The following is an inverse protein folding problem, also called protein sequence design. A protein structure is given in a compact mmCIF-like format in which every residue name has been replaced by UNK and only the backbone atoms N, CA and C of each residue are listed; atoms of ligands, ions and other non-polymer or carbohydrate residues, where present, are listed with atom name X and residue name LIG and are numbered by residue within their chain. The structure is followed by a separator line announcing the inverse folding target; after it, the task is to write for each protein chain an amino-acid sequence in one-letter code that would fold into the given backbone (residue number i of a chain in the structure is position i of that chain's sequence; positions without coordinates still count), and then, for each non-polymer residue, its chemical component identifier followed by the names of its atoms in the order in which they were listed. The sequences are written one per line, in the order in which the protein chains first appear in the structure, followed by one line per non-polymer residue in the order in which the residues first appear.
data_IF_337856097383
#
_entry.id   IF_337856097383
#
_cell.length_a   1.000
_cell.length_b   1.000
_cell.length_c   1.000
_cell.angle_alpha   90.00
_cell.angle_beta   90.00
_cell.angle_gamma   90.00
#
_symmetry.space_group_name_H-M   'P 1'
#
loop_
_entity.id
_entity.type
_entity.pdbx_description
1 polymer ?
#
# COMPACT_ATOMS: atom_id res chain seq x y z
N UNK A 1 -0.14 -16.63 -17.04
CA UNK A 1 -0.81 -15.99 -15.69
C UNK A 1 -0.86 -16.63 -14.39
N UNK A 2 0.21 -16.78 -13.27
CA UNK A 2 0.55 -18.01 -12.27
C UNK A 2 -0.76 -17.49 -11.37
N UNK A 3 -1.55 -17.82 -10.82
CA UNK A 3 -2.72 -17.96 -9.85
C UNK A 3 -2.06 -18.80 -8.85
N UNK A 4 -1.12 -19.57 -8.70
CA UNK A 4 -0.74 -19.74 -7.59
C UNK A 4 -0.54 -19.18 -6.12
N UNK A 5 -1.20 -19.43 -5.41
CA UNK A 5 -1.39 -19.14 -3.94
C UNK A 5 -0.10 -19.42 -3.93
N UNK A 6 0.96 -18.75 -3.24
CA UNK A 6 2.62 -19.01 -2.77
C UNK A 6 2.02 -19.27 -0.95
N UNK A 7 3.09 -19.70 -0.39
CA UNK A 7 2.83 -19.27 1.03
C UNK A 7 3.08 -17.54 1.60
N UNK A 8 2.48 -17.40 2.40
CA UNK A 8 2.49 -15.84 3.02
C UNK A 8 3.67 -16.09 3.32
N UNK A 9 4.37 -16.84 3.93
CA UNK A 9 5.88 -16.49 4.84
C UNK A 9 6.96 -16.04 3.60
N UNK A 10 7.05 -16.36 2.59
CA UNK A 10 7.31 -16.70 1.15
C UNK A 10 7.11 -15.27 1.12
N UNK A 11 5.97 -14.35 0.85
CA UNK A 11 5.75 -13.02 0.30
C UNK A 11 6.22 -12.02 1.83
N UNK A 12 6.47 -12.28 2.65
CA UNK A 12 6.84 -11.60 3.77
C UNK A 12 8.24 -10.96 3.91
N UNK A 13 8.98 -12.75 3.58
CA UNK A 13 10.08 -12.79 3.36
C UNK A 13 10.72 -12.25 2.13
N UNK A 14 10.25 -12.49 1.28
CA UNK A 14 10.83 -10.92 0.11
C UNK A 14 10.51 -9.34 0.52
N UNK A 15 9.68 -9.59 1.37
CA UNK A 15 9.64 -7.99 1.40
C UNK A 15 10.86 -7.86 2.26
N UNK A 16 11.12 -8.53 3.43
CA UNK A 16 11.92 -7.90 4.30
C UNK A 16 13.42 -7.98 3.02
N UNK A 17 13.92 -8.62 2.26
CA UNK A 17 14.68 -8.67 0.86
C UNK A 17 14.73 -7.83 0.18
N UNK A 18 13.42 -7.06 -0.30
CA UNK A 18 13.44 -6.12 -1.06
C UNK A 18 13.95 -4.41 -0.18
N UNK A 19 13.28 -4.39 1.05
CA UNK A 19 13.26 -3.51 2.14
C UNK A 19 15.56 -3.59 2.24
N UNK A 20 15.93 -4.44 2.30
CA UNK A 20 17.61 -4.78 2.41
C UNK A 20 18.00 -4.27 1.45
N UNK A 21 17.57 -4.85 -0.39
CA UNK A 21 18.48 -4.54 -0.97
C UNK A 21 18.39 -3.03 -1.31
N UNK A 22 17.09 -2.45 -1.38
CA UNK A 22 16.76 -0.96 -1.62
C UNK A 22 17.64 0.17 -0.42
N UNK A 23 17.85 -0.23 0.36
CA UNK A 23 18.68 0.34 1.20
C UNK A 23 19.84 0.61 0.75
N UNK A 24 20.69 -1.06 0.87
CA UNK A 24 22.08 -1.09 0.56
C UNK A 24 22.41 -0.20 -0.57
N UNK A 25 21.30 -0.25 -1.48
CA UNK A 25 21.72 0.47 -3.07
C UNK A 25 21.32 1.97 -2.98
N UNK A 26 20.83 2.11 -1.94
CA UNK A 26 20.69 3.81 -2.00
C UNK A 26 19.54 4.37 -2.69
N UNK A 27 18.61 3.42 -2.96
CA UNK A 27 16.71 3.45 -4.22
C UNK A 27 16.60 4.28 -2.87
N UNK A 28 15.18 4.93 -3.75
CA UNK A 28 14.06 5.71 -3.17
C UNK A 28 13.17 4.87 -3.16
N UNK A 29 11.58 4.71 -2.70
CA UNK A 29 10.43 4.23 -3.32
C UNK A 29 10.03 4.93 -5.06
N UNK A 30 10.35 6.23 -4.79
CA UNK A 30 9.84 6.93 -6.39
C UNK A 30 10.95 6.21 -7.68
N UNK A 31 11.93 6.13 -7.29
CA UNK A 31 12.88 4.97 -8.35
C UNK A 31 12.42 3.84 -8.48
N UNK A 32 11.84 2.84 -7.78
CA UNK A 32 11.09 1.70 -7.62
C UNK A 32 9.89 1.78 -8.54
N UNK A 33 9.06 2.49 -8.42
CA UNK A 33 7.95 2.92 -8.55
C UNK A 33 8.30 3.40 -10.48
N UNK A 34 9.19 4.07 -10.52
CA UNK A 34 9.51 4.84 -11.89
C UNK A 34 10.12 3.29 -12.98
N UNK A 35 10.65 2.62 -12.32
CA UNK A 35 11.08 1.33 -12.70
C UNK A 35 9.70 0.19 -13.18
N UNK A 36 8.88 0.15 -12.20
CA UNK A 36 7.74 -0.41 -12.38
C UNK A 36 6.59 0.43 -13.14
N UNK A 37 6.96 1.30 -13.60
CA UNK A 37 5.68 1.99 -14.17
C UNK A 37 4.22 1.86 -13.54
N UNK A 38 4.18 1.98 -12.49
CA UNK A 38 3.39 2.22 -11.83
C UNK A 38 3.20 3.67 -10.51
N UNK A 39 2.38 3.81 -9.93
CA UNK A 39 2.59 4.94 -8.72
C UNK A 39 2.88 4.36 -7.69
N UNK A 40 3.79 5.57 -6.90
CA UNK A 40 4.96 5.37 -6.26
C UNK A 40 4.01 4.35 -4.82
N UNK A 41 2.91 4.54 -4.68
CA UNK A 41 2.08 4.30 -3.30
C UNK A 41 1.57 2.53 -3.66
N UNK A 42 0.64 2.23 -5.28
CA UNK A 42 0.74 0.71 -5.52
C UNK A 42 2.05 0.18 -5.33
N UNK A 43 3.09 0.82 -6.06
CA UNK A 43 4.46 0.12 -6.05
C UNK A 43 4.96 -0.16 -4.53
N UNK A 44 5.19 0.48 -3.95
CA UNK A 44 5.58 0.35 -2.33
C UNK A 44 4.84 -0.72 -1.68
N UNK A 45 3.41 -0.54 -1.76
CA UNK A 45 1.86 -1.43 -1.26
C UNK A 45 2.71 -3.09 -1.65
N UNK A 46 2.90 -2.98 -3.13
CA UNK A 46 3.24 -4.77 -4.09
C UNK A 46 4.90 -5.42 -3.30
N UNK A 47 5.74 -4.25 -3.07
CA UNK A 47 6.96 -4.50 -2.81
C UNK A 47 7.08 -4.94 -1.09
N UNK A 48 5.63 -4.22 -0.33
CA UNK A 48 5.67 -4.72 1.25
C UNK A 48 4.65 -6.05 1.51
N UNK A 49 4.72 -6.37 0.25
CA UNK A 49 3.55 -7.92 0.56
C UNK A 49 1.76 -7.51 -0.07
N UNK A 50 1.86 -6.46 -0.39
CA UNK A 50 0.42 -6.23 -0.20
C UNK A 50 -1.08 -6.45 -1.53
N UNK A 51 0.24 -6.66 -2.42
CA UNK A 51 -0.33 -6.09 -4.24
C UNK A 51 0.28 -7.36 -4.49
N UNK A 52 0.26 -7.65 -5.87
CA UNK A 52 0.84 -8.39 -7.03
C UNK A 52 1.37 -7.63 -7.93
N UNK A 53 2.36 -7.87 -8.19
CA UNK A 53 2.71 -6.63 -9.27
C UNK A 53 2.61 -7.62 -10.67
N UNK A 54 2.60 -6.66 -11.56
CA UNK A 54 2.50 -7.35 -13.25
C UNK A 54 3.66 -7.85 -14.23
N UNK A 55 3.71 -8.27 -14.87
CA UNK A 55 4.90 -8.92 -15.19
C UNK A 55 6.07 -8.74 -15.40
N UNK A 56 5.64 -7.27 -16.17
CA UNK A 56 6.73 -6.48 -16.56
C UNK A 56 7.06 -5.21 -15.33
N UNK A 57 6.01 -5.13 -14.74
CA UNK A 57 6.62 -4.38 -13.39
C UNK A 57 7.80 -5.02 -12.36
N UNK A 58 7.35 -6.37 -12.22
CA UNK A 58 8.24 -7.39 -11.40
C UNK A 58 9.59 -7.66 -11.79
N UNK A 59 9.55 -7.51 -13.03
CA UNK A 59 10.74 -7.84 -13.55
C UNK A 59 11.61 -6.82 -13.84
N UNK A 60 11.51 -5.79 -14.27
CA UNK A 60 12.12 -4.84 -13.64
C UNK A 60 12.37 -3.71 -12.80
N UNK A 61 11.81 -4.16 -11.24
CA UNK A 61 11.83 -4.14 -10.28
C UNK A 61 13.10 -4.52 -9.65
N UNK A 62 13.13 -5.93 -9.80
CA UNK A 62 13.97 -7.44 -9.60
C UNK A 62 15.01 -6.66 -9.78
N UNK A 63 15.28 -6.29 -11.80
CA UNK A 63 16.76 -6.15 -12.31
C UNK A 63 16.90 -5.02 -11.83
N UNK A 64 16.24 -4.09 -11.24
CA UNK A 64 16.62 -2.69 -10.29
C UNK A 64 17.40 -2.95 -9.15
N UNK A 65 16.65 -4.01 -8.55
CA UNK A 65 17.26 -4.58 -6.58
C UNK A 65 18.55 -5.94 -7.02
N UNK A 66 18.42 -6.34 -7.67
CA UNK A 66 19.08 -7.48 -8.16
C UNK A 66 18.75 -8.59 -7.58
N UNK A 67 17.47 -8.63 -7.75
CA UNK A 67 16.56 -10.33 -7.55
C UNK A 67 16.57 -11.11 -8.46
N UNK A 68 16.68 -12.37 -7.87
CA UNK A 68 16.70 -13.40 -8.76
C UNK A 68 15.55 -13.46 -9.68
N UNK A 69 15.22 -14.67 -10.49
CA UNK A 69 13.81 -14.34 -11.16
C UNK A 69 13.56 -15.56 -10.53
N UNK A 70 13.28 -16.10 -9.43
CA UNK A 70 12.67 -16.16 -8.32
C UNK A 70 11.71 -15.51 -7.66
N UNK A 71 12.39 -14.57 -6.96
CA UNK A 71 11.97 -13.00 -6.52
C UNK A 71 11.01 -12.57 -7.20
N UNK A 72 10.93 -12.06 -9.06
CA UNK A 72 10.43 -11.75 -9.91
C UNK A 72 9.27 -12.74 -9.86
N UNK A 73 9.32 -13.68 -10.10
CA UNK A 73 7.87 -14.84 -10.13
C UNK A 73 6.85 -14.46 -8.67
N UNK A 74 7.62 -14.54 -7.58
CA UNK A 74 7.00 -14.15 -6.37
C UNK A 74 6.59 -12.78 -6.09
N UNK A 75 6.66 -12.12 -6.71
CA UNK A 75 6.47 -10.49 -6.77
C UNK A 75 4.93 -10.77 -7.64
N UNK A 76 4.48 -11.53 -8.15
CA UNK A 76 3.59 -11.43 -8.95
C UNK A 76 2.48 -12.21 -8.58
N UNK A 77 2.55 -13.14 -7.45
CA UNK A 77 2.01 -14.02 -6.58
C UNK A 77 0.68 -12.67 -5.65
N UNK A 78 -0.28 -13.52 -5.89
CA UNK A 78 -1.57 -13.17 -5.19
C UNK A 78 -1.38 -13.26 -3.42
N UNK A 79 -0.64 -11.86 -2.61
CA UNK A 79 -0.84 -12.14 -1.32
C UNK A 79 -1.63 -12.51 -0.12
N UNK A 80 -1.26 -13.09 0.45
CA UNK A 80 -2.32 -12.63 2.01
C UNK A 80 -2.32 -11.33 2.25
N UNK A 81 -3.20 -10.67 2.24
CA UNK A 81 -3.10 -8.81 2.55
C UNK A 81 -3.20 -9.31 4.33
N UNK A 82 -2.63 -7.60 4.40
CA UNK A 82 -2.72 -7.01 6.09
C UNK A 82 -1.15 -7.32 6.46
N UNK A 83 -0.97 -6.33 7.05
CA UNK A 83 0.29 -6.03 7.26
C UNK A 83 0.50 -5.59 9.22
N UNK A 84 -0.35 -5.71 10.02
CA UNK A 84 -0.14 -5.43 10.80
C UNK A 84 -1.15 -6.72 11.54
N UNK A 85 -0.07 -7.41 12.93
CA UNK A 85 -0.56 -8.75 13.30
C UNK A 85 -0.76 -8.22 14.49
N UNK A 86 -2.01 -9.27 15.06
CA UNK A 86 -2.30 -8.95 16.43
C UNK A 86 -2.67 -7.57 17.25
N UNK A 87 -3.39 -6.83 16.26
CA UNK A 87 -4.46 -6.00 17.11
C UNK A 87 -3.96 -4.13 16.71
N UNK A 88 -3.78 -3.58 18.24
CA UNK A 88 -2.96 -2.19 18.02
C UNK A 88 -1.76 -2.27 17.91
N UNK A 89 -1.29 -1.30 16.56
CA UNK A 89 -0.39 -0.77 16.22
C UNK A 89 0.56 -0.27 17.14
N UNK A 90 1.92 -0.78 17.44
CA UNK A 90 2.74 -0.06 18.67
C UNK A 90 3.84 0.72 17.49
N UNK A 91 4.09 0.53 16.69
CA UNK A 91 4.78 1.61 15.44
C UNK A 91 4.29 3.18 15.65
N UNK A 92 5.41 3.87 16.03
CA UNK A 92 4.47 5.65 16.49
C UNK A 92 3.51 5.86 14.92
N UNK A 93 4.28 5.92 13.82
CA UNK A 93 3.53 6.24 12.59
C UNK A 93 2.18 5.86 12.51
N UNK A 94 2.53 4.11 12.63
CA UNK A 94 1.34 3.41 12.11
C UNK A 94 -0.02 3.42 13.06
N UNK A 95 0.68 3.54 14.31
CA UNK A 95 -0.50 3.84 15.53
C UNK A 95 -0.88 5.58 15.54
N UNK A 96 -0.29 6.30 14.73
CA UNK A 96 -0.91 7.66 14.36
C UNK A 96 -2.45 7.40 13.68
N UNK A 97 -2.18 6.82 12.31
CA UNK A 97 -3.32 6.61 11.57
C UNK A 97 -4.35 5.96 12.36
N UNK A 98 -4.01 5.03 12.67
CA UNK A 98 -5.11 4.31 14.13
C UNK A 98 -5.54 5.33 15.00
N UNK A 99 -4.56 5.91 15.47
CA UNK A 99 -5.09 7.11 16.50
C UNK A 99 -6.72 8.14 15.62
N UNK A 100 -5.93 8.26 14.46
CA UNK A 100 -6.65 9.53 13.46
C UNK A 100 -8.21 8.61 13.40
N UNK A 101 -8.15 7.31 12.89
CA UNK A 101 -9.35 6.49 12.66
C UNK A 101 -10.58 6.17 13.96
N UNK A 102 -9.14 5.94 15.61
CA UNK A 102 -10.09 6.65 17.31
C UNK A 102 -11.12 7.59 17.32
N UNK A 103 -10.49 8.53 16.63
CA UNK A 103 -10.88 10.26 16.82
C UNK A 103 -12.22 10.55 15.71
N UNK A 104 -11.36 10.17 14.40
CA UNK A 104 -12.56 10.73 13.81
C UNK A 104 -12.88 9.69 12.97
N UNK A 105 -13.02 8.56 13.41
CA UNK A 105 -14.10 7.36 12.57
C UNK A 105 -15.35 7.40 12.27
N UNK A 106 -16.00 8.02 13.76
CA UNK A 106 -17.19 7.98 13.65
C UNK A 106 -17.68 9.58 13.24
N UNK A 107 -16.78 10.74 13.07
CA UNK A 107 -16.73 12.13 12.03
C UNK A 107 -16.79 11.30 10.72
N UNK A 108 -16.20 10.95 10.33
CA UNK A 108 -15.90 10.39 8.68
C UNK A 108 -16.97 9.57 8.01
N UNK A 109 -17.50 8.40 9.18
CA UNK A 109 -18.79 7.81 8.79
C UNK A 109 -20.24 8.78 8.76
N UNK A 110 -20.30 10.03 9.68
CA UNK A 110 -21.38 10.74 9.63
C UNK A 110 -21.65 11.58 8.65
N UNK A 111 -20.26 12.21 8.30
CA UNK A 111 -19.93 13.33 7.04
C UNK A 111 -20.19 12.16 5.87
N UNK A 112 -19.84 11.05 5.41
CA UNK A 112 -20.10 9.99 4.18
C UNK A 112 -21.09 10.11 4.23
N UNK A 113 -21.74 9.42 5.48
CA UNK A 113 -23.21 8.79 5.03
C UNK A 113 -24.16 9.92 4.89
N UNK A 114 -23.91 11.11 5.35
CA UNK A 114 -24.92 12.34 4.51
C UNK A 114 -25.15 12.96 3.37
N UNK A 115 -23.50 12.47 2.90
CA UNK A 115 -23.33 13.04 1.55
C UNK A 115 -23.66 11.93 0.16
N UNK A 116 -23.47 10.78 0.58
CA UNK A 116 -23.60 9.19 -0.32
C UNK A 116 -24.92 8.16 0.14
N UNK A 117 -25.24 8.48 0.98
CA UNK A 117 -26.09 7.45 2.18
C UNK A 117 -25.69 6.41 2.79
N UNK A 118 -26.50 5.20 3.33
CA UNK A 118 -25.91 3.68 3.56
C UNK A 118 -24.86 3.07 2.82
N UNK A 119 -23.86 2.75 2.91
CA UNK A 119 -22.78 2.37 2.26
C UNK A 119 -21.08 2.09 2.75
N UNK A 120 -20.54 2.12 1.59
CA UNK A 120 -18.85 2.04 2.21
C UNK A 120 -17.95 2.56 1.00
N UNK A 121 -16.85 3.12 1.25
CA UNK A 121 -16.10 3.53 0.34
C UNK A 121 -15.20 2.02 0.49
N UNK A 122 -15.06 1.33 -1.29
CA UNK A 122 -14.17 0.48 -1.69
C UNK A 122 -12.69 0.66 -1.76
N UNK A 123 -12.00 -0.54 -0.75
CA UNK A 123 -10.58 -0.15 -0.51
C UNK A 123 -9.81 -1.02 -2.06
N UNK A 124 -10.88 -1.93 -2.97
CA UNK A 124 -10.15 -2.30 -4.32
C UNK A 124 -10.49 -1.50 -5.53
N UNK A 125 -11.45 -0.30 -5.68
CA UNK A 125 -11.44 0.43 -6.75
C UNK A 125 -10.87 1.62 -5.80
N UNK A 126 -9.76 1.85 -5.89
CA UNK A 126 -8.95 2.60 -4.33
C UNK A 126 -7.96 3.01 -5.48
N UNK A 127 -7.41 4.68 -4.69
CA UNK A 127 -6.34 4.94 -5.39
C UNK A 127 -6.18 5.61 -3.57
N UNK A 128 -4.67 5.77 -3.97
CA UNK A 128 -3.85 6.01 -2.35
C UNK A 128 -2.62 7.42 -2.97
N UNK A 129 -2.66 8.41 -2.08
CA UNK A 129 -1.74 9.51 -2.86
C UNK A 129 -1.25 10.54 -1.40
N UNK A 130 0.46 10.02 -1.55
CA UNK A 130 1.11 11.12 -0.16
C UNK A 130 1.88 12.18 -0.73
N UNK A 131 1.57 13.56 -0.85
CA UNK A 131 2.16 14.43 -1.06
C UNK A 131 2.78 15.02 0.05
N UNK A 132 4.30 15.67 -0.14
CA UNK A 132 4.79 16.99 1.00
C UNK A 132 4.38 18.28 0.38
N UNK A 133 3.72 18.87 1.29
CA UNK A 133 3.56 20.33 0.93
C UNK A 133 3.75 21.41 2.06
N UNK A 134 4.45 22.78 1.60
CA UNK A 134 4.75 23.61 2.62
C UNK A 134 3.68 23.82 3.86
N UNK A 135 3.97 23.94 4.92
CA UNK A 135 3.21 24.33 6.07
C UNK A 135 2.95 25.94 5.95
N UNK A 136 1.85 26.96 6.21
CA UNK A 136 2.25 28.30 6.40
C UNK A 136 2.82 28.97 7.78
N UNK A 137 2.52 27.94 8.35
CA UNK A 137 3.30 28.33 10.04
C UNK A 137 4.99 27.85 10.24
N UNK A 138 5.49 27.10 8.94
CA UNK A 138 6.61 26.52 9.20
C UNK A 138 6.79 25.40 9.17
N UNK A 139 7.74 24.41 8.34
CA UNK A 139 7.92 22.96 8.05
C UNK A 139 6.98 22.41 7.42
N UNK A 140 6.53 21.53 7.23
CA UNK A 140 5.37 20.45 6.19
C UNK A 140 4.97 19.74 6.98
N UNK A 141 3.80 19.55 5.84
CA UNK A 141 2.76 18.42 6.26
C UNK A 141 2.56 17.40 5.08
N UNK A 142 2.38 16.62 5.52
CA UNK A 142 1.83 15.01 4.99
C UNK A 142 0.11 15.14 4.67
N UNK A 143 -0.26 15.20 3.14
CA UNK A 143 -1.16 15.21 2.80
C UNK A 143 -1.65 13.79 1.80
N UNK A 144 -2.50 13.19 2.87
CA UNK A 144 -2.83 11.69 2.16
C UNK A 144 -4.19 12.05 1.98
N UNK A 145 -4.25 11.24 0.63
CA UNK A 145 -5.75 11.29 -0.25
C UNK A 145 -6.25 9.82 -0.08
N UNK A 146 -7.08 9.27 0.31
CA UNK A 146 -8.10 8.07 -0.19
C UNK A 146 -9.32 8.52 -0.80
N UNK A 147 -8.91 7.83 -2.05
CA UNK A 147 -10.02 7.95 -3.03
C UNK A 147 -10.75 6.43 -3.51
N UNK A 148 -11.44 6.31 -3.31
CA UNK A 148 -12.45 5.21 -3.28
C UNK A 148 -13.79 5.19 -3.66
N UNK A 149 -14.31 4.43 -4.76
CA UNK A 149 -15.57 4.22 -5.28
C UNK A 149 -16.37 4.03 -4.03
N UNK A 150 -17.59 4.90 -4.13
CA UNK A 150 -18.42 4.60 -3.33
C UNK A 150 -19.51 3.60 -3.06
N UNK A 151 -19.90 2.74 -2.31
CA UNK A 151 -20.79 0.99 -2.98
C UNK A 151 -21.62 1.55 -2.00
N UNK A 152 -22.74 1.62 -2.52
CA UNK A 152 -24.41 1.63 -1.59
C UNK A 152 -24.27 -0.01 -1.00
N UNK A 153 -25.18 0.90 0.16
CA UNK A 153 -25.96 -0.91 0.57
C UNK A 153 -27.33 -1.02 -0.72
N UNK A 154 -27.60 -2.53 -0.52
CA UNK A 154 -28.73 -2.63 -1.47
C UNK A 154 -29.43 -3.54 -0.17
N UNK A 155 -30.77 -3.23 -0.49
CA UNK A 155 -31.93 -4.66 -0.02
C UNK A 155 -31.58 -5.85 -1.07
N UNK A 156 -31.73 -6.94 -0.17
CA UNK A 156 -31.55 -7.88 -0.48
C UNK A 156 -33.23 -9.09 -0.55
#
# INVERSE_FOLDING_TARGET
MVHAQFDPAARQALAAVVVEAKTRKDLTWQQLADASGLSVAFTTAALLGQHPLPEAAARAVAELLELDDEAAVLLQAIPTRGSIPGGVPTDPTIYRFYEIVQIYGTTLKALVHEQFGDGIISAINFKLDVKKVADPEGGERAVITLDGKYLPTKPF
#
